data_IF_631192264486
#
_entry.id   IF_631192264486
#
_cell.length_a   1.000
_cell.length_b   1.000
_cell.length_c   1.000
_cell.angle_alpha   90.00
_cell.angle_beta   90.00
_cell.angle_gamma   90.00
#
_symmetry.space_group_name_H-M   'P 1'
#
loop_
_entity.id
_entity.type
_entity.pdbx_description
1 polymer ?
#
# COMPACT_ATOMS: atom_id res chain seq x y z
N UNK A 1 -11.64 5.83 76.88
CA UNK A 1 -11.27 4.77 77.68
C UNK A 1 -10.15 4.37 77.44
N UNK A 2 -8.89 4.95 78.35
CA UNK A 2 -8.22 3.98 79.64
C UNK A 2 -8.13 2.27 79.01
N UNK A 3 -7.09 2.16 79.19
CA UNK A 3 -6.26 1.78 79.94
C UNK A 3 -4.24 1.21 79.61
N UNK A 4 -3.47 1.75 79.86
CA UNK A 4 -2.27 1.93 80.46
C UNK A 4 -2.11 0.20 81.19
N UNK A 5 -0.62 -0.21 80.96
CA UNK A 5 -0.02 -0.54 82.22
C UNK A 5 1.14 -1.25 81.50
N UNK A 6 2.53 -0.56 81.52
CA UNK A 6 3.61 -0.64 82.57
C UNK A 6 4.05 -1.87 83.10
N UNK A 7 5.46 -1.95 83.05
CA UNK A 7 6.19 -2.60 84.55
C UNK A 7 6.91 -3.47 83.43
N UNK A 8 8.40 -3.56 83.55
CA UNK A 8 9.20 -3.15 84.49
C UNK A 8 10.99 -3.73 84.10
N UNK A 9 12.08 -2.64 84.32
CA UNK A 9 13.61 -2.90 84.59
C UNK A 9 13.63 -4.17 85.06
N UNK A 10 14.89 -4.98 84.74
CA UNK A 10 16.40 -4.86 85.59
C UNK A 10 17.70 -4.99 84.54
N UNK A 11 18.10 -5.26 85.41
CA UNK A 11 20.24 -5.23 84.81
C UNK A 11 20.61 -6.13 85.48
N UNK A 12 21.83 -6.66 84.71
CA UNK A 12 22.85 -7.48 85.02
C UNK A 12 23.62 -7.22 84.69
N UNK A 13 24.81 -6.61 85.04
CA UNK A 13 26.15 -6.15 84.82
C UNK A 13 27.34 -7.27 85.43
N UNK A 14 28.17 -7.75 84.91
CA UNK A 14 29.89 -8.10 85.34
C UNK A 14 30.39 -8.62 84.47
N UNK A 15 31.76 -7.97 83.31
CA UNK A 15 32.68 -7.67 83.86
C UNK A 15 33.93 -8.87 83.99
N UNK A 16 34.60 -8.78 82.82
CA UNK A 16 36.14 -9.38 83.02
C UNK A 16 36.77 -9.54 81.85
N UNK A 17 37.93 -8.23 82.45
CA UNK A 17 39.07 -7.96 81.83
C UNK A 17 40.21 -9.28 81.09
N UNK A 18 40.83 -8.79 79.98
CA UNK A 18 42.02 -9.73 79.52
C UNK A 18 42.79 -8.89 78.45
N UNK A 19 43.89 -8.24 78.55
CA UNK A 19 44.45 -7.82 77.55
C UNK A 19 45.73 -8.73 76.35
N UNK A 20 45.57 -9.16 75.04
CA UNK A 20 46.47 -9.62 74.43
C UNK A 20 46.60 -8.98 73.48
N UNK A 21 47.73 -8.28 73.00
CA UNK A 21 47.93 -7.78 72.10
C UNK A 21 48.46 -8.83 71.06
N UNK A 22 48.25 -8.57 69.86
CA UNK A 22 48.19 -9.00 68.68
C UNK A 22 48.07 -7.87 67.50
N UNK A 23 49.07 -7.03 66.81
CA UNK A 23 48.95 -6.28 65.90
C UNK A 23 49.11 -7.34 64.46
N UNK A 24 47.63 -7.85 63.81
CA UNK A 24 47.77 -7.91 62.79
C UNK A 24 47.17 -7.08 61.69
N UNK A 25 48.02 -6.65 60.59
CA UNK A 25 47.68 -6.18 59.87
C UNK A 25 46.59 -6.18 58.99
N UNK A 26 45.07 -6.64 59.19
CA UNK A 26 43.91 -6.62 58.93
C UNK A 26 44.45 -6.06 57.03
N UNK A 27 44.79 -7.73 56.08
CA UNK A 27 44.55 -7.07 54.61
C UNK A 27 42.95 -6.39 54.92
N UNK A 28 42.84 -5.84 53.67
CA UNK A 28 41.47 -5.47 53.67
C UNK A 28 40.43 -6.23 52.92
N UNK A 29 39.36 -5.69 53.11
CA UNK A 29 38.20 -7.31 52.32
C UNK A 29 38.90 -7.62 51.07
N UNK A 30 39.09 -9.22 50.75
CA UNK A 30 39.27 -9.90 49.72
C UNK A 30 38.38 -9.51 48.62
N UNK A 31 39.01 -8.69 47.61
CA UNK A 31 38.47 -7.79 46.18
C UNK A 31 38.09 -9.67 45.65
N UNK A 32 36.71 -9.28 45.24
CA UNK A 32 36.05 -10.99 44.74
C UNK A 32 37.28 -10.70 43.18
N UNK A 33 37.96 -11.95 42.67
CA UNK A 33 38.52 -11.98 41.34
C UNK A 33 37.74 -11.39 40.37
N UNK A 34 38.70 -10.26 39.57
CA UNK A 34 38.22 -9.73 38.28
C UNK A 34 36.94 -10.59 37.62
N UNK A 35 35.67 -10.07 37.68
CA UNK A 35 35.14 -11.33 36.36
C UNK A 35 35.11 -11.00 35.06
N UNK A 36 35.31 -11.83 34.45
CA UNK A 36 35.57 -12.09 33.11
C UNK A 36 34.13 -11.61 32.42
N UNK A 37 34.09 -10.51 31.57
CA UNK A 37 32.62 -10.06 30.95
C UNK A 37 33.13 -10.09 29.46
N UNK A 38 31.83 -10.05 28.43
CA UNK A 38 32.65 -10.08 27.14
C UNK A 38 31.68 -8.59 27.10
N UNK A 39 31.90 -7.86 25.87
CA UNK A 39 31.82 -6.39 26.00
C UNK A 39 31.79 -5.98 24.54
N UNK A 40 30.28 -5.30 24.08
CA UNK A 40 29.98 -4.97 22.48
C UNK A 40 29.95 -3.48 23.12
N UNK A 41 31.04 -2.56 22.07
CA UNK A 41 31.35 -0.99 21.90
C UNK A 41 30.07 -0.93 20.99
N UNK A 42 29.62 0.30 21.65
CA UNK A 42 28.43 1.13 21.07
C UNK A 42 28.98 1.97 19.88
N UNK A 43 28.59 1.53 18.69
CA UNK A 43 28.76 2.15 17.80
C UNK A 43 27.22 2.19 16.57
N UNK A 44 27.13 3.62 16.91
CA UNK A 44 25.58 4.39 16.21
C UNK A 44 25.50 3.88 14.73
N UNK A 45 24.37 3.31 13.98
CA UNK A 45 24.49 2.41 12.47
C UNK A 45 22.90 3.05 12.44
N UNK A 46 22.90 3.46 10.87
CA UNK A 46 22.05 3.53 10.45
C UNK A 46 21.02 2.28 10.25
N UNK A 47 19.61 2.07 10.91
CA UNK A 47 18.68 1.11 11.43
C UNK A 47 17.46 1.61 10.33
N UNK A 48 17.04 0.21 9.23
CA UNK A 48 15.73 0.39 8.43
C UNK A 48 14.85 0.39 9.49
N UNK A 49 13.82 1.43 9.27
CA UNK A 49 12.53 1.36 9.85
C UNK A 49 11.29 0.92 9.12
N UNK A 50 10.20 -0.21 9.57
CA UNK A 50 9.16 -0.70 8.48
C UNK A 50 7.82 -0.19 9.33
N UNK A 51 7.40 0.20 8.95
CA UNK A 51 6.26 0.20 9.47
C UNK A 51 5.41 -0.27 9.18
N UNK A 52 4.18 -1.30 9.96
CA UNK A 52 2.81 -2.38 9.33
C UNK A 52 1.46 -1.86 9.72
N UNK A 53 1.13 -2.13 8.65
CA UNK A 53 -0.62 -1.28 8.99
C UNK A 53 -1.57 -2.61 8.25
N UNK A 54 -2.71 -2.47 8.33
CA UNK A 54 -3.70 -3.62 7.98
C UNK A 54 -4.06 -2.92 6.60
N UNK A 55 -4.11 -3.58 5.69
CA UNK A 55 -4.84 -2.88 4.50
C UNK A 55 -5.65 -3.64 3.79
N UNK A 56 -6.42 -3.93 2.87
CA UNK A 56 -7.11 -4.15 1.96
C UNK A 56 -7.07 -3.87 0.45
N UNK A 57 -6.83 -4.92 -0.67
CA UNK A 57 -6.52 -4.78 -1.60
C UNK A 57 -8.28 -4.56 -2.66
N UNK A 58 -7.89 -3.48 -3.31
CA UNK A 58 -8.96 -3.20 -4.35
C UNK A 58 -8.83 -3.24 -5.89
N UNK A 59 -9.73 -3.54 -6.51
CA UNK A 59 -9.04 -3.16 -7.86
C UNK A 59 -8.94 -2.07 -8.37
N UNK A 60 -7.58 -1.75 -9.59
CA UNK A 60 -7.22 -0.53 -9.60
C UNK A 60 -8.33 0.42 -10.49
N UNK A 61 -9.12 -0.58 -11.62
CA UNK A 61 -10.12 0.18 -11.83
C UNK A 61 -11.79 -0.71 -11.84
N UNK A 62 -12.94 -0.33 -11.57
CA UNK A 62 -14.21 -1.14 -11.61
C UNK A 62 -14.96 -0.49 -11.99
N UNK A 63 -15.36 -0.99 -13.82
CA UNK A 63 -16.59 0.11 -14.21
C UNK A 63 -17.57 -0.59 -15.02
N UNK A 64 -18.57 -0.60 -14.30
CA UNK A 64 -20.42 -1.19 -14.58
C UNK A 64 -20.75 -1.49 -16.43
N UNK A 65 -20.72 -2.26 -16.67
CA UNK A 65 -21.03 -2.47 -17.78
C UNK A 65 -22.47 -2.74 -17.87
N UNK A 66 -22.93 -1.68 -18.83
CA UNK A 66 -24.63 -1.35 -19.13
C UNK A 66 -24.96 -1.12 -20.08
N UNK A 67 -26.30 -1.82 -20.60
CA UNK A 67 -26.88 -1.40 -22.04
C UNK A 67 -27.08 0.01 -22.21
N UNK A 68 -26.61 0.26 -23.20
CA UNK A 68 -27.40 1.59 -24.08
C UNK A 68 -28.12 1.24 -24.70
N UNK A 69 -28.70 1.07 -25.31
CA UNK A 69 -30.12 0.32 -25.95
C UNK A 69 -30.71 -0.40 -25.40
N UNK A 70 -31.92 -0.68 -25.64
CA UNK A 70 -33.31 -1.29 -25.19
C UNK A 70 -33.55 -2.45 -25.85
N UNK A 71 -33.47 -3.94 -25.59
CA UNK A 71 -33.46 -4.90 -26.80
C UNK A 71 -34.04 -6.08 -25.59
N UNK A 72 -33.94 -7.57 -25.51
CA UNK A 72 -33.88 -8.64 -25.87
C UNK A 72 -32.34 -9.08 -25.61
N UNK A 73 -32.14 -9.21 -24.52
CA UNK A 73 -30.58 -10.20 -24.18
C UNK A 73 -30.15 -11.69 -25.15
N UNK A 74 -29.37 -10.94 -26.50
CA UNK A 74 -29.85 -12.66 -27.20
C UNK A 74 -28.65 -13.35 -26.85
N UNK A 75 -28.05 -13.11 -26.71
CA UNK A 75 -26.61 -13.87 -26.25
C UNK A 75 -25.44 -13.44 -24.63
N UNK A 76 -24.70 -14.10 -23.79
CA UNK A 76 -23.86 -13.66 -23.55
C UNK A 76 -22.63 -13.84 -23.74
N UNK A 77 -21.45 -13.37 -24.06
CA UNK A 77 -20.20 -13.90 -25.42
C UNK A 77 -18.98 -14.21 -24.00
N UNK A 78 -19.23 -13.81 -23.06
CA UNK A 78 -17.99 -14.37 -21.98
C UNK A 78 -18.12 -15.21 -20.74
N UNK A 79 -17.12 -15.64 -20.58
CA UNK A 79 -17.14 -16.83 -19.03
C UNK A 79 -16.95 -15.74 -17.79
N UNK A 80 -17.94 -15.86 -17.13
CA UNK A 80 -17.84 -15.06 -15.79
C UNK A 80 -16.81 -15.39 -14.78
N UNK A 81 -15.93 -14.52 -13.98
CA UNK A 81 -15.10 -14.57 -13.62
C UNK A 81 -13.61 -14.73 -14.52
N UNK A 82 -13.83 -14.76 -15.34
CA UNK A 82 -12.91 -15.43 -16.10
C UNK A 82 -11.94 -13.02 -17.01
N UNK A 83 -10.76 -13.45 -17.48
CA UNK A 83 -10.15 -12.00 -17.96
C UNK A 83 -10.96 -12.07 -18.92
N UNK A 84 -11.10 -11.00 -19.36
CA UNK A 84 -11.97 -10.10 -21.01
C UNK A 84 -11.05 -9.20 -21.19
N UNK A 85 -10.21 -8.71 -22.52
CA UNK A 85 -9.87 -7.60 -23.36
C UNK A 85 -10.55 -6.59 -23.49
N UNK A 86 -10.04 -5.41 -23.35
CA UNK A 86 -11.22 -3.87 -23.70
C UNK A 86 -11.27 -4.54 -25.43
N UNK A 87 -12.58 -4.17 -25.14
CA UNK A 87 -13.24 -4.03 -26.63
C UNK A 87 -13.87 -5.76 -26.70
N UNK A 88 -13.86 -6.56 -26.02
CA UNK A 88 -13.87 -7.85 -25.92
C UNK A 88 -15.89 -8.04 -26.00
N UNK A 89 -16.97 -8.22 -27.00
CA UNK A 89 -18.12 -8.68 -26.87
C UNK A 89 -18.42 -9.07 -25.77
N UNK A 90 -19.19 -8.45 -25.09
CA UNK A 90 -19.54 -9.46 -23.88
C UNK A 90 -21.11 -9.93 -23.97
N UNK A 91 -21.89 -8.99 -24.27
CA UNK A 91 -23.30 -9.37 -24.58
C UNK A 91 -23.59 -8.97 -26.09
N UNK A 92 -24.43 -9.46 -26.25
CA UNK A 92 -25.20 -8.78 -27.89
C UNK A 92 -26.89 -9.10 -27.48
N UNK A 93 -27.65 -8.08 -27.69
CA UNK A 93 -28.72 -7.41 -27.47
C UNK A 93 -29.46 -7.60 -28.97
N UNK A 94 -30.10 -7.87 -29.54
CA UNK A 94 -30.74 -8.31 -30.66
C UNK A 94 -30.58 -7.22 -31.28
N UNK A 95 -29.93 -7.25 -32.57
CA UNK A 95 -29.86 -6.22 -33.32
C UNK A 95 -30.80 -6.02 -34.38
N UNK A 96 -32.10 -6.99 -34.49
CA UNK A 96 -32.99 -6.96 -35.55
C UNK A 96 -33.77 -5.71 -36.19
N UNK A 97 -34.18 -5.15 -35.14
CA UNK A 97 -34.85 -3.38 -34.84
C UNK A 97 -34.16 -2.27 -35.48
N UNK A 98 -32.75 -2.35 -34.95
CA UNK A 98 -31.80 -2.20 -35.48
C UNK A 98 -31.28 -1.88 -37.15
N UNK A 99 -30.50 -2.96 -37.32
CA UNK A 99 -30.49 -3.22 -38.84
C UNK A 99 -31.97 -2.65 -39.60
N UNK A 100 -32.77 -2.82 -39.13
CA UNK A 100 -34.17 -2.88 -39.91
C UNK A 100 -34.10 -0.80 -40.24
N UNK A 101 -33.77 -0.10 -38.74
CA UNK A 101 -33.76 0.94 -38.63
C UNK A 101 -32.61 1.83 -39.57
N UNK A 102 -31.51 1.26 -39.42
CA UNK A 102 -30.34 1.71 -40.25
C UNK A 102 -30.56 1.38 -41.37
N UNK A 103 -31.17 0.19 -42.76
CA UNK A 103 -31.86 0.26 -43.69
C UNK A 103 -32.57 1.04 -44.25
N UNK A 104 -34.01 1.98 -43.43
CA UNK A 104 -34.50 2.92 -43.65
C UNK A 104 -33.80 4.27 -43.55
N UNK A 105 -32.86 4.49 -42.50
CA UNK A 105 -32.15 5.92 -42.63
C UNK A 105 -31.63 6.06 -43.87
N UNK A 106 -30.25 4.76 -44.43
CA UNK A 106 -29.90 4.35 -45.38
C UNK A 106 -30.71 4.34 -47.07
N UNK A 107 -31.98 4.34 -46.86
CA UNK A 107 -32.86 4.70 -47.99
C UNK A 107 -33.26 6.33 -47.79
N UNK A 108 -33.75 6.77 -46.30
CA UNK A 108 -33.92 8.34 -46.51
C UNK A 108 -32.65 9.05 -47.27
N UNK A 109 -31.35 8.80 -47.19
CA UNK A 109 -30.23 9.54 -47.66
C UNK A 109 -30.26 9.67 -48.80
N UNK A 110 -30.59 8.48 -49.70
CA UNK A 110 -30.41 7.94 -51.20
C UNK A 110 -31.66 8.87 -51.67
N UNK A 111 -32.73 8.83 -51.24
CA UNK A 111 -33.92 9.49 -51.83
C UNK A 111 -33.98 11.44 -51.58
N UNK A 112 -33.07 11.73 -50.66
CA UNK A 112 -32.69 13.11 -50.41
C UNK A 112 -31.61 13.59 -51.12
N UNK A 113 -30.59 12.77 -51.60
CA UNK A 113 -29.60 12.74 -52.46
C UNK A 113 -29.93 12.67 -54.13
N UNK A 114 -31.21 11.83 -54.32
CA UNK A 114 -31.85 12.27 -55.62
C UNK A 114 -32.94 13.65 -55.61
N UNK A 115 -33.14 14.17 -54.61
CA UNK A 115 -33.97 15.17 -54.73
C UNK A 115 -32.97 16.59 -55.22
N UNK A 116 -31.98 16.28 -54.39
CA UNK A 116 -31.05 17.67 -54.42
C UNK A 116 -30.54 17.55 -55.73
N UNK A 117 -29.60 16.03 -55.88
CA UNK A 117 -29.17 16.04 -57.52
C UNK A 117 -30.78 16.16 -58.84
N UNK A 118 -31.83 16.28 -58.46
CA UNK A 118 -32.86 17.12 -59.21
C UNK A 118 -33.02 18.40 -59.42
N UNK A 119 -32.91 19.20 -58.03
CA UNK A 119 -33.02 20.71 -57.88
C UNK A 119 -31.48 21.26 -58.36
N UNK A 120 -30.27 19.94 -58.20
CA UNK A 120 -29.06 20.62 -58.40
C UNK A 120 -28.98 20.98 -60.25
N UNK A 121 -29.30 19.97 -60.93
CA UNK A 121 -29.71 20.25 -62.40
C UNK A 121 -30.84 21.02 -62.77
N UNK A 122 -31.79 21.56 -62.32
CA UNK A 122 -32.52 22.38 -62.90
C UNK A 122 -31.86 23.99 -62.35
N UNK A 123 -31.14 24.00 -61.17
CA UNK A 123 -30.20 25.15 -60.97
C UNK A 123 -29.38 25.79 -62.14
N UNK A 124 -28.56 24.29 -62.18
CA UNK A 124 -27.40 24.34 -63.77
C UNK A 124 -28.17 24.89 -64.85
N UNK A 125 -29.24 24.02 -65.28
CA UNK A 125 -30.08 24.75 -66.84
C UNK A 125 -30.21 25.84 -66.68
N UNK A 126 -31.23 26.47 -65.58
CA UNK A 126 -31.59 27.80 -65.65
C UNK A 126 -30.48 29.01 -65.51
N UNK A 127 -29.37 28.91 -65.22
CA UNK A 127 -28.14 29.58 -65.41
C UNK A 127 -28.02 30.12 -66.41
N UNK A 128 -27.49 29.47 -67.45
CA UNK A 128 -27.35 29.82 -68.80
C UNK A 128 -28.10 30.45 -69.88
N UNK A 129 -29.65 30.26 -69.15
CA UNK A 129 -30.82 30.72 -69.96
C UNK A 129 -31.22 31.76 -69.24
N UNK A 130 -30.81 32.56 -68.03
CA UNK A 130 -31.01 33.76 -68.00
C UNK A 130 -30.11 34.37 -68.35
N UNK A 131 -28.88 33.97 -68.38
CA UNK A 131 -27.70 34.39 -69.50
C UNK A 131 -28.07 35.39 -71.42
N UNK A 132 -29.00 34.68 -71.56
CA UNK A 132 -29.77 34.48 -73.09
C UNK A 132 -31.04 35.09 -72.85
N UNK A 133 -30.98 35.89 -71.44
CA UNK A 133 -32.47 36.40 -71.10
C UNK A 133 -33.59 35.37 -71.34
N UNK A 134 -33.67 34.22 -71.26
CA UNK A 134 -35.02 33.45 -71.61
C UNK A 134 -35.49 33.18 -70.14
N UNK A 135 -35.07 33.66 -68.85
CA UNK A 135 -36.10 32.77 -67.42
C UNK A 135 -35.79 34.40 -66.79
N UNK A 136 -36.47 34.15 -65.84
CA UNK A 136 -36.32 35.64 -65.19
C UNK A 136 -35.67 35.16 -63.86
N UNK A 137 -34.61 36.24 -63.20
CA UNK A 137 -33.82 36.28 -62.12
C UNK A 137 -34.66 35.36 -60.74
N UNK A 138 -35.88 35.74 -60.88
CA UNK A 138 -36.60 34.80 -59.57
C UNK A 138 -36.60 33.52 -60.18
N UNK A 139 -36.98 33.45 -61.43
CA UNK A 139 -36.97 31.39 -61.80
C UNK A 139 -35.27 31.05 -61.31
N UNK A 140 -34.40 31.72 -61.36
CA UNK A 140 -32.84 31.06 -60.84
C UNK A 140 -32.89 30.92 -59.23
N UNK A 141 -33.27 32.42 -58.80
CA UNK A 141 -33.49 31.81 -57.20
C UNK A 141 -33.39 31.14 -56.63
N UNK A 142 -35.21 30.57 -57.28
CA UNK A 142 -35.91 30.03 -56.82
C UNK A 142 -35.84 28.74 -56.72
N UNK A 143 -35.00 28.24 -58.30
CA UNK A 143 -34.27 26.95 -58.19
C UNK A 143 -32.68 26.89 -57.15
N UNK A 144 -32.28 27.81 -57.23
CA UNK A 144 -31.20 28.13 -56.18
C UNK A 144 -31.52 27.39 -54.93
N UNK A 145 -32.46 28.00 -54.37
CA UNK A 145 -33.32 28.04 -53.07
C UNK A 145 -33.30 26.23 -52.78
N UNK A 146 -33.96 25.80 -54.26
CA UNK A 146 -34.52 24.63 -53.98
C UNK A 146 -33.11 23.94 -53.85
N UNK A 147 -32.06 24.57 -54.57
CA UNK A 147 -30.86 23.60 -54.35
C UNK A 147 -30.24 23.13 -53.06
N UNK A 148 -30.14 24.41 -52.31
CA UNK A 148 -30.03 25.04 -51.09
C UNK A 148 -30.69 24.08 -49.95
N UNK A 149 -32.12 23.85 -50.04
CA UNK A 149 -32.78 23.56 -49.24
C UNK A 149 -32.82 21.80 -49.61
N UNK A 150 -32.60 21.31 -50.35
CA UNK A 150 -32.11 19.75 -51.19
C UNK A 150 -30.56 19.64 -50.59
N UNK A 151 -29.79 20.37 -50.28
CA UNK A 151 -28.14 19.89 -49.88
C UNK A 151 -28.93 20.09 -47.93
N UNK A 152 -29.15 20.70 -47.53
CA UNK A 152 -29.83 20.63 -45.92
C UNK A 152 -30.43 19.10 -45.82
N UNK A 153 -31.23 18.88 -46.35
CA UNK A 153 -32.30 17.45 -46.32
C UNK A 153 -31.30 16.62 -46.42
N UNK A 154 -30.56 16.01 -47.07
CA UNK A 154 -29.03 15.40 -47.17
C UNK A 154 -28.55 15.14 -45.85
N UNK A 155 -27.95 16.66 -45.78
CA UNK A 155 -27.52 16.38 -44.26
C UNK A 155 -28.34 16.35 -43.12
N UNK A 156 -29.65 16.76 -42.78
CA UNK A 156 -30.31 16.17 -42.24
C UNK A 156 -30.49 14.15 -42.34
N UNK A 157 -31.03 13.71 -43.15
CA UNK A 157 -30.65 12.36 -43.66
C UNK A 157 -29.54 11.73 -43.13
N UNK A 158 -28.43 12.15 -43.73
CA UNK A 158 -27.35 11.51 -42.85
C UNK A 158 -27.11 11.65 -41.81
N UNK A 159 -27.48 12.37 -40.48
CA UNK A 159 -27.31 12.85 -39.05
C UNK A 159 -27.80 11.78 -38.21
N UNK A 160 -29.52 11.31 -39.23
CA UNK A 160 -30.41 10.21 -38.77
C UNK A 160 -29.34 8.84 -39.01
N UNK A 161 -28.82 8.39 -40.36
CA UNK A 161 -28.17 7.48 -40.66
C UNK A 161 -26.86 7.45 -39.54
N UNK A 162 -25.96 8.35 -39.07
CA UNK A 162 -25.19 8.52 -38.20
C UNK A 162 -26.08 7.56 -37.01
N UNK A 163 -26.91 8.20 -36.11
CA UNK A 163 -27.71 7.96 -35.27
C UNK A 163 -28.01 6.30 -35.11
N UNK A 164 -28.57 5.75 -36.32
CA UNK A 164 -28.91 4.35 -36.55
C UNK A 164 -27.56 3.22 -36.72
N UNK A 165 -26.52 3.92 -37.31
CA UNK A 165 -25.17 2.61 -37.41
C UNK A 165 -25.17 3.20 -35.63
N UNK A 166 -25.25 4.12 -34.40
CA UNK A 166 -24.47 4.03 -33.52
C UNK A 166 -25.30 3.41 -32.67
N UNK A 167 -26.49 3.65 -32.78
CA UNK A 167 -27.58 2.46 -32.00
C UNK A 167 -27.30 0.81 -32.41
N UNK A 168 -26.86 0.96 -33.74
CA UNK A 168 -26.67 -0.65 -34.00
C UNK A 168 -25.42 -1.24 -33.37
N UNK A 169 -24.52 -0.08 -33.02
CA UNK A 169 -23.58 -0.59 -33.00
C UNK A 169 -23.64 -0.96 -31.03
N UNK A 170 -24.62 -0.18 -30.44
CA UNK A 170 -24.78 -0.27 -29.11
C UNK A 170 -25.27 -2.17 -29.08
N UNK A 171 -25.86 -2.44 -29.78
CA UNK A 171 -26.29 -3.86 -29.31
C UNK A 171 -25.65 -4.50 -29.02
N UNK A 172 -24.00 -4.36 -29.61
CA UNK A 172 -22.76 -5.09 -29.06
C UNK A 172 -22.34 -4.65 -27.85
N UNK A 173 -22.56 -5.20 -26.97
CA UNK A 173 -21.80 -4.63 -25.58
C UNK A 173 -20.66 -4.95 -25.54
N UNK A 174 -19.48 -4.30 -25.08
CA UNK A 174 -18.12 -5.08 -25.30
C UNK A 174 -17.43 -3.80 -24.10
N UNK A 175 -16.69 -4.53 -23.54
CA UNK A 175 -15.52 -4.81 -22.40
C UNK A 175 -15.26 -3.27 -22.32
N UNK A 176 -15.52 -2.20 -21.81
CA UNK A 176 -15.05 -0.82 -21.29
C UNK A 176 -13.27 -1.00 -21.28
N UNK A 177 -12.76 -2.23 -20.04
CA UNK A 177 -11.34 -2.37 -19.57
C UNK A 177 -10.87 -3.65 -19.82
N UNK A 178 -9.98 -3.86 -19.94
CA UNK A 178 -9.54 -4.79 -19.21
C UNK A 178 -9.67 -5.25 -18.41
N UNK A 179 -9.78 -6.60 -17.66
CA UNK A 179 -10.05 -7.50 -15.99
C UNK A 179 -10.53 -8.16 -16.44
N UNK A 180 -10.97 -8.80 -14.83
CA UNK A 180 -11.96 -9.96 -14.79
C UNK A 180 -13.46 -9.64 -14.43
N UNK A 181 -14.21 -10.58 -15.45
CA UNK A 181 -15.52 -10.29 -15.21
C UNK A 181 -16.43 -10.32 -14.27
N UNK A 182 -17.41 -10.10 -13.70
CA UNK A 182 -18.09 -10.17 -12.83
C UNK A 182 -19.39 -11.22 -13.02
N UNK A 183 -20.16 -11.15 -12.55
CA UNK A 183 -21.13 -12.32 -12.97
C UNK A 183 -22.08 -11.51 -13.57
N UNK A 184 -22.89 -12.18 -13.92
CA UNK A 184 -24.15 -11.55 -15.25
C UNK A 184 -25.30 -11.19 -14.47
N UNK A 185 -25.82 -10.25 -14.37
CA UNK A 185 -27.24 -9.78 -13.85
C UNK A 185 -27.95 -10.31 -14.64
N UNK A 186 -28.28 -10.19 -15.59
CA UNK A 186 -29.30 -10.79 -16.52
C UNK A 186 -29.09 -11.92 -17.48
N UNK A 187 -30.24 -12.35 -17.80
CA UNK A 187 -30.03 -13.72 -18.43
C UNK A 187 -30.30 -13.98 -19.74
N UNK A 188 -30.01 -14.50 -20.85
CA UNK A 188 -30.05 -14.83 -22.53
C UNK A 188 -32.07 -14.43 -22.56
N UNK A 189 -32.28 -14.03 -23.08
CA UNK A 189 -33.73 -14.02 -23.53
C UNK A 189 -34.49 -12.63 -22.61
N UNK A 190 -33.68 -12.28 -21.60
CA UNK A 190 -34.20 -10.97 -20.50
C UNK A 190 -34.30 -9.75 -21.37
N UNK A 191 -35.51 -9.05 -21.03
CA UNK A 191 -35.34 -7.43 -21.84
C UNK A 191 -34.40 -6.97 -20.55
N UNK A 192 -33.67 -5.66 -21.35
CA UNK A 192 -33.03 -4.46 -21.04
C UNK A 192 -33.43 -3.47 -21.21
N UNK A 193 -33.34 -2.25 -20.41
CA UNK A 193 -34.09 -1.41 -20.56
C UNK A 193 -33.07 -0.67 -20.37
N UNK A 194 -32.26 0.25 -21.77
CA UNK A 194 -31.46 1.25 -21.98
C UNK A 194 -30.17 1.37 -20.99
N UNK A 195 -30.16 2.65 -20.37
CA UNK A 195 -28.76 2.81 -19.78
C UNK A 195 -29.27 2.49 -17.87
N UNK A 196 -30.25 2.13 -17.58
CA UNK A 196 -30.78 1.58 -16.60
C UNK A 196 -30.10 0.03 -16.24
N UNK A 197 -30.55 -0.48 -17.09
CA UNK A 197 -29.91 -1.90 -17.03
C UNK A 197 -28.17 -2.70 -16.89
N UNK A 198 -27.91 -2.75 -15.66
CA UNK A 198 -26.63 -3.13 -15.30
C UNK A 198 -26.72 -4.76 -15.99
N UNK A 199 -25.79 -4.95 -16.56
CA UNK A 199 -25.16 -6.39 -17.42
C UNK A 199 -24.23 -7.46 -16.15
N UNK A 200 -22.76 -6.29 -15.92
CA UNK A 200 -22.29 -6.70 -15.20
C UNK A 200 -21.00 -5.55 -14.42
N UNK A 201 -20.16 -6.40 -13.97
CA UNK A 201 -18.89 -5.03 -14.06
C UNK A 201 -17.95 -5.80 -14.21
N UNK A 202 -16.91 -5.23 -14.81
CA UNK A 202 -15.62 -5.18 -15.07
C UNK A 202 -14.44 -4.80 -14.04
N UNK A 203 -13.96 -5.67 -13.44
CA UNK A 203 -12.98 -5.18 -12.47
C UNK A 203 -11.23 -5.58 -13.06
N UNK A 204 -10.69 -4.33 -13.14
CA UNK A 204 -8.83 -4.15 -13.57
C UNK A 204 -8.28 -4.52 -12.19
N UNK A 205 -7.56 -5.88 -12.23
CA UNK A 205 -6.65 -6.25 -11.07
C UNK A 205 -5.07 -6.18 -11.37
N UNK A 206 -4.84 -5.54 -12.59
CA UNK A 206 -3.58 -5.74 -13.01
C UNK A 206 -3.56 -4.14 -13.39
N UNK A 207 -2.72 -2.89 -12.88
CA UNK A 207 -2.13 -3.04 -10.88
C UNK A 207 -3.53 -3.50 -10.26
N UNK A 208 -3.22 -3.81 -9.00
CA UNK A 208 -4.08 -3.67 -8.04
C UNK A 208 -3.61 -2.91 -7.11
N UNK A 209 -4.41 -2.32 -6.47
CA UNK A 209 -4.76 -1.45 -5.22
C UNK A 209 -4.36 -1.75 -3.96
N UNK A 210 -3.97 -1.11 -3.09
CA UNK A 210 -3.91 -1.91 -1.46
C UNK A 210 -4.44 -0.71 -0.83
N UNK A 211 -5.37 -0.68 -0.28
CA UNK A 211 -5.82 0.82 0.70
C UNK A 211 -5.61 0.56 2.00
N UNK A 212 -5.07 1.14 3.13
CA UNK A 212 -4.97 0.79 4.28
C UNK A 212 -4.76 2.64 5.11
N UNK A 213 -4.90 2.58 6.51
CA UNK A 213 -5.20 3.31 7.31
C UNK A 213 -4.24 3.54 8.12
N UNK A 214 -3.44 5.05 8.00
CA UNK A 214 -2.36 5.32 9.44
C UNK A 214 -2.78 5.79 10.10
N UNK A 215 -2.80 5.19 11.92
CA UNK A 215 -3.82 6.56 12.14
C UNK A 215 -3.32 7.99 13.06
N UNK A 216 -3.83 8.83 12.92
CA UNK A 216 -3.53 9.76 13.04
C UNK A 216 -2.05 10.33 14.08
N UNK A 217 -2.46 9.76 15.42
CA UNK A 217 -1.58 10.08 16.39
C UNK A 217 0.27 9.31 16.27
N UNK A 218 -0.34 8.21 15.31
CA UNK A 218 1.17 7.82 14.65
C UNK A 218 1.77 8.62 13.74
N UNK A 219 1.10 9.36 12.57
CA UNK A 219 1.20 10.33 12.06
C UNK A 219 1.78 11.35 12.86
N UNK A 220 1.53 11.74 13.75
CA UNK A 220 1.78 13.27 14.71
C UNK A 220 3.21 12.77 15.23
N UNK A 221 3.42 11.50 15.67
CA UNK A 221 4.39 10.91 16.39
C UNK A 221 5.79 11.06 15.06
N UNK A 222 5.79 10.15 14.08
CA UNK A 222 6.17 10.18 12.99
C UNK A 222 6.73 11.44 12.13
N UNK A 223 5.84 12.51 12.41
CA UNK A 223 6.15 13.51 11.87
C UNK A 223 7.17 14.71 12.84
N UNK A 224 6.89 14.64 14.29
CA UNK A 224 7.75 15.16 15.16
C UNK A 224 9.05 14.48 15.29
N UNK A 225 9.35 12.81 15.06
CA UNK A 225 10.53 12.18 14.81
C UNK A 225 11.64 12.33 13.77
N UNK A 226 10.71 12.56 12.52
CA UNK A 226 11.34 13.44 11.22
C UNK A 226 11.91 14.61 11.12
N UNK A 227 11.30 15.61 12.08
CA UNK A 227 11.52 17.19 12.37
C UNK A 227 12.79 16.85 13.08
N UNK A 228 12.53 16.15 14.60
CA UNK A 228 14.23 15.92 15.21
C UNK A 228 14.92 15.18 14.51
N UNK A 229 14.96 14.91 13.46
CA UNK A 229 16.22 13.91 12.94
C UNK A 229 16.41 12.41 12.96
N UNK A 230 15.22 11.91 13.89
CA UNK A 230 14.95 10.96 14.71
C UNK A 230 15.23 9.44 13.67
N UNK A 231 14.36 9.85 12.61
CA UNK A 231 14.03 9.17 11.23
C UNK A 231 13.99 9.98 10.14
N UNK A 232 14.76 9.31 8.96
CA UNK A 232 15.00 9.79 7.84
C UNK A 232 14.40 9.36 6.71
N UNK A 233 13.37 9.59 6.23
CA UNK A 233 12.81 9.55 4.85
C UNK A 233 13.54 8.92 3.86
N UNK A 234 12.72 8.23 3.13
CA UNK A 234 13.35 7.51 1.71
C UNK A 234 13.95 9.01 0.85
N UNK A 235 14.70 8.92 -0.29
CA UNK A 235 15.17 10.01 -0.66
C UNK A 235 14.62 10.96 -1.81
N UNK A 236 13.46 9.93 -2.31
CA UNK A 236 12.24 10.21 -3.28
C UNK A 236 10.61 10.57 -2.04
N UNK A 237 11.16 10.97 -1.14
CA UNK A 237 10.14 11.07 -0.21
C UNK A 237 8.88 9.32 -0.64
N UNK A 238 8.90 8.57 -1.20
CA UNK A 238 7.80 7.68 -1.35
C UNK A 238 8.41 6.43 -0.42
N UNK A 239 6.95 5.87 0.14
CA UNK A 239 7.83 4.44 0.91
C UNK A 239 7.67 3.36 0.03
N UNK A 240 8.45 2.32 -0.36
CA UNK A 240 8.24 1.12 -0.73
C UNK A 240 7.27 0.54 -0.33
N UNK A 241 6.44 -0.26 -1.06
CA UNK A 241 5.57 -1.14 -0.24
C UNK A 241 5.64 -2.82 -0.39
N UNK A 242 5.71 -3.40 0.84
CA UNK A 242 5.67 -4.99 0.54
C UNK A 242 4.61 -5.36 1.71
N UNK A 243 3.86 -6.33 1.07
CA UNK A 243 2.56 -7.25 1.12
C UNK A 243 2.86 -8.34 2.03
N UNK A 244 2.35 -8.38 2.97
CA UNK A 244 2.37 -10.06 3.98
C UNK A 244 1.07 -10.65 3.51
N UNK A 245 0.95 -12.05 3.18
CA UNK A 245 -0.88 -12.55 2.73
C UNK A 245 -0.80 -13.34 4.23
N UNK A 246 -2.51 -13.47 4.49
CA UNK A 246 -3.05 -13.74 5.33
C UNK A 246 -2.49 -15.58 5.94
N UNK A 247 -1.62 -16.02 5.07
CA UNK A 247 -0.53 -17.07 5.45
C UNK A 247 0.53 -16.65 5.94
N UNK A 248 1.09 -15.49 5.91
CA UNK A 248 2.60 -15.13 6.29
C UNK A 248 2.94 -15.26 5.14
N UNK A 249 3.23 -15.42 4.24
CA UNK A 249 4.27 -15.10 2.79
C UNK A 249 4.28 -14.12 2.32
N UNK A 250 5.37 -13.76 2.13
CA UNK A 250 5.80 -11.83 1.58
C UNK A 250 5.30 -12.23 -0.09
N UNK A 251 4.63 -11.14 -0.75
CA UNK A 251 4.04 -11.18 -1.92
C UNK A 251 5.36 -10.67 -2.49
N UNK A 252 5.51 -11.50 -4.01
CA UNK A 252 7.19 -11.35 -4.58
C UNK A 252 7.09 -10.17 -5.23
N UNK A 253 5.97 -9.34 -5.17
CA UNK A 253 6.50 -7.99 -6.00
C UNK A 253 6.11 -6.42 -4.93
N UNK A 254 7.20 -5.67 -5.17
CA UNK A 254 6.56 -4.56 -4.45
C UNK A 254 6.09 -3.43 -5.36
N UNK A 255 5.21 -2.73 -4.98
CA UNK A 255 4.75 -1.12 -5.19
C UNK A 255 5.15 -0.24 -4.96
N UNK A 256 4.08 1.00 -4.47
CA UNK A 256 4.59 2.37 -4.28
C UNK A 256 3.01 2.90 -3.94
N UNK A 257 3.76 3.88 -2.33
CA UNK A 257 2.39 4.53 -2.07
C UNK A 257 1.93 5.14 -3.35
N UNK A 258 0.94 5.79 -3.67
CA UNK A 258 0.73 6.60 -4.83
C UNK A 258 -0.46 8.09 -4.43
N UNK A 259 -1.11 7.59 -3.04
CA UNK A 259 -2.37 8.47 -2.71
C UNK A 259 -2.22 8.34 -1.35
N UNK A 260 -2.81 9.75 -0.65
CA UNK A 260 -3.00 9.39 0.82
C UNK A 260 -3.63 10.86 0.56
N UNK A 261 -5.49 10.35 1.37
CA UNK A 261 -6.44 11.37 1.76
C UNK A 261 -5.82 12.35 2.86
N UNK A 262 -5.85 13.84 2.41
CA UNK A 262 -5.81 14.84 3.27
C UNK A 262 -6.85 15.12 4.40
N UNK A 263 -8.00 14.16 4.05
CA UNK A 263 -9.02 13.87 5.24
C UNK A 263 -8.52 12.85 5.84
N UNK A 264 -8.98 13.02 7.32
CA UNK A 264 -8.73 12.35 8.37
C UNK A 264 -10.34 11.06 8.84
N UNK A 265 -10.51 10.12 8.27
CA UNK A 265 -11.87 9.44 8.86
C UNK A 265 -12.44 9.54 10.02
N UNK A 266 -13.37 10.72 10.36
CA UNK A 266 -13.85 10.46 11.93
C UNK A 266 -14.57 9.11 12.54
N UNK A 267 -14.49 8.15 11.48
CA UNK A 267 -15.25 6.95 11.63
C UNK A 267 -14.25 6.11 12.64
N UNK A 268 -12.61 6.14 12.30
CA UNK A 268 -11.44 5.03 12.38
C UNK A 268 -10.52 6.22 13.13
N UNK A 269 -10.20 7.25 12.82
CA UNK A 269 -9.41 8.47 13.45
C UNK A 269 -7.96 7.73 12.65
N UNK A 270 -8.20 7.39 11.39
CA UNK A 270 -7.00 6.80 10.39
C UNK A 270 -6.96 8.10 8.86
N UNK A 271 -6.05 8.38 8.39
CA UNK A 271 -5.73 8.71 7.23
C UNK A 271 -5.61 7.61 6.20
N UNK A 272 -6.44 7.96 5.39
CA UNK A 272 -6.35 6.67 4.31
C UNK A 272 -5.31 6.71 3.47
N UNK A 273 -4.59 5.69 2.82
CA UNK A 273 -3.24 6.01 2.04
C UNK A 273 -4.01 4.59 1.40
N UNK A 274 -2.96 4.80 0.28
CA UNK A 274 -3.38 4.07 -1.44
C UNK A 274 -1.85 3.01 -1.58
N UNK A 275 -1.39 1.91 -2.10
CA UNK A 275 -0.15 1.51 -2.95
C UNK A 275 -0.77 1.08 -4.09
N UNK A 276 0.00 1.21 -4.68
CA UNK A 276 -0.46 0.29 -5.82
C UNK A 276 0.93 -0.62 -6.67
N UNK A 277 0.52 -1.94 -6.69
CA UNK A 277 1.45 -3.03 -7.49
C UNK A 277 0.98 -3.61 -8.49
N UNK A 278 2.07 -4.16 -9.07
CA UNK A 278 1.58 -4.98 -9.93
C UNK A 278 1.13 -6.33 -9.60
N UNK A 279 0.21 -6.97 -10.31
CA UNK A 279 -0.27 -8.13 -9.94
C UNK A 279 -0.33 -8.77 -11.75
N UNK A 280 0.01 -9.21 -11.90
CA UNK A 280 0.12 -10.30 -13.56
C UNK A 280 -0.01 -11.34 -12.82
N UNK A 281 -1.17 -11.97 -13.61
CA UNK A 281 -1.95 -13.29 -13.61
C UNK A 281 -3.35 -13.08 -12.58
N UNK A 282 -3.11 -11.95 -11.77
CA UNK A 282 -4.33 -12.04 -10.68
C UNK A 282 -4.50 -13.00 -9.33
N UNK A 283 -3.18 -12.93 -8.89
CA UNK A 283 -2.58 -13.49 -7.88
C UNK A 283 -3.43 -12.77 -6.69
N UNK A 284 -3.25 -11.60 -6.56
CA UNK A 284 -3.98 -10.90 -5.82
C UNK A 284 -5.41 -11.06 -6.08
N UNK A 285 -6.24 -10.95 -5.44
CA UNK A 285 -7.92 -10.63 -5.24
C UNK A 285 -8.72 -9.75 -4.57
N UNK A 286 -9.20 -8.52 -5.46
CA UNK A 286 -9.71 -8.04 -4.94
C UNK A 286 -10.62 -7.68 -3.50
N UNK A 287 -10.59 -7.19 -2.52
CA UNK A 287 -11.28 -7.54 -1.37
C UNK A 287 -10.62 -8.31 0.40
N UNK A 288 -9.49 -8.84 -0.89
CA UNK A 288 -8.21 -9.36 0.08
C UNK A 288 -7.93 -8.64 1.88
N UNK A 289 -7.70 -8.62 2.82
CA UNK A 289 -6.53 -8.32 3.19
C UNK A 289 -5.36 -8.84 3.73
N UNK A 290 -4.31 -7.79 3.67
CA UNK A 290 -2.90 -7.86 3.92
C UNK A 290 -2.69 -7.07 4.77
N UNK A 291 -1.24 -7.32 5.43
CA UNK A 291 -0.18 -6.89 5.89
C UNK A 291 0.62 -5.69 5.00
N UNK A 292 0.39 -4.61 5.12
CA UNK A 292 1.38 -3.65 4.09
C UNK A 292 2.57 -3.11 5.05
N UNK A 293 3.49 -3.49 4.86
CA UNK A 293 4.81 -3.06 5.13
C UNK A 293 5.53 -2.02 4.63
N UNK A 294 5.42 -0.64 4.74
CA UNK A 294 6.11 0.71 4.22
C UNK A 294 7.80 0.78 5.06
N UNK A 295 8.82 0.35 3.49
CA UNK A 295 9.75 0.41 3.61
C UNK A 295 10.59 1.53 3.16
N UNK A 296 11.83 1.83 3.52
CA UNK A 296 12.88 2.89 2.81
C UNK A 296 13.26 3.93 3.86
N UNK A 297 12.24 4.23 4.78
CA UNK A 297 12.58 5.16 6.08
C UNK A 297 14.20 4.57 6.71
N UNK A 298 14.58 5.26 7.31
CA UNK A 298 16.05 5.01 8.40
C UNK A 298 15.80 5.82 9.82
N UNK A 299 16.54 5.00 10.15
CA UNK A 299 16.72 5.62 11.79
C UNK A 299 18.18 6.03 11.97
N UNK A 300 18.93 6.96 11.91
CA UNK A 300 20.27 7.70 11.74
C UNK A 300 20.52 7.18 13.31
N UNK A 301 22.51 6.85 13.20
CA UNK A 301 22.69 7.02 14.96
C UNK A 301 22.00 6.66 15.99
N UNK A 302 21.13 5.72 15.34
CA UNK A 302 20.73 4.17 16.05
C UNK A 302 21.73 3.58 17.14
N UNK A 303 21.51 3.66 18.39
CA UNK A 303 22.60 2.58 19.32
C UNK A 303 21.58 1.32 20.05
N UNK A 304 22.06 0.53 19.22
CA UNK A 304 21.45 -1.11 19.84
C UNK A 304 22.48 -1.74 20.81
N UNK A 305 21.49 -2.26 21.68
CA UNK A 305 22.10 -2.88 22.20
C UNK A 305 21.84 -4.70 23.02
N UNK A 306 22.58 -5.28 22.62
CA UNK A 306 21.33 -6.76 22.82
C UNK A 306 20.68 -6.97 23.84
N UNK A 307 19.71 -7.41 23.99
CA UNK A 307 18.23 -7.82 24.85
C UNK A 307 19.03 -8.01 26.53
N UNK A 308 19.95 -9.11 26.06
CA UNK A 308 20.17 -9.60 27.51
C UNK A 308 21.26 -9.22 28.31
N UNK A 309 21.93 -7.79 27.59
CA UNK A 309 22.57 -6.67 28.49
C UNK A 309 21.67 -5.98 29.04
N UNK A 310 20.56 -5.89 28.22
CA UNK A 310 19.80 -4.74 29.27
C UNK A 310 19.23 -5.39 30.65
N UNK A 311 19.05 -4.83 31.96
CA UNK A 311 18.26 -5.38 32.92
C UNK A 311 17.36 -4.52 33.75
N UNK A 312 16.80 -4.73 34.29
CA UNK A 312 15.65 -4.17 34.71
C UNK A 312 15.68 -4.17 36.10
N UNK A 313 15.55 -2.89 36.88
CA UNK A 313 15.84 -2.88 38.69
C UNK A 313 14.72 -1.46 39.02
N UNK A 314 14.74 -1.51 39.79
CA UNK A 314 13.85 -0.88 41.03
C UNK A 314 13.66 0.94 40.73
N UNK A 315 14.73 1.51 39.43
CA UNK A 315 14.82 3.01 39.23
C UNK A 315 14.60 2.74 37.60
N UNK A 316 14.20 1.92 37.02
CA UNK A 316 13.56 1.25 35.55
C UNK A 316 14.90 0.09 34.98
N UNK A 317 15.30 0.15 33.36
CA UNK A 317 15.93 -0.62 32.68
C UNK A 317 17.56 0.36 33.07
N UNK A 318 18.28 -0.45 33.37
CA UNK A 318 20.04 -0.20 32.69
C UNK A 318 20.99 -1.22 32.24
N UNK A 319 21.79 -1.07 31.98
CA UNK A 319 22.76 -1.51 31.34
C UNK A 319 24.28 -1.36 32.66
N UNK A 320 25.20 -2.10 32.42
CA UNK A 320 27.02 -2.40 32.91
C UNK A 320 27.69 -1.77 31.80
N UNK A 321 27.92 -0.51 31.49
CA UNK A 321 29.35 -0.11 30.77
C UNK A 321 30.54 -0.53 31.92
N UNK A 322 31.73 -0.42 30.71
CA UNK A 322 33.40 -0.76 31.57
C UNK A 322 33.44 0.84 31.94
N UNK A 323 33.61 1.53 33.14
CA UNK A 323 34.16 2.47 33.58
C UNK A 323 35.43 2.77 33.70
N UNK A 324 35.89 3.69 34.00
CA UNK A 324 37.39 4.75 34.78
C UNK A 324 38.26 2.94 35.01
N UNK A 325 39.35 2.26 35.12
CA UNK A 325 40.04 1.94 35.82
C UNK A 325 39.60 0.36 35.80
N UNK A 326 38.48 0.07 34.66
CA UNK A 326 37.80 -1.52 34.55
C UNK A 326 37.09 -2.25 35.57
N UNK A 327 35.93 -0.73 35.87
CA UNK A 327 35.03 -1.16 37.17
C UNK A 327 33.82 -0.93 36.11
N UNK A 328 32.95 -2.34 36.43
CA UNK A 328 31.51 -1.92 36.18
C UNK A 328 30.73 -0.77 36.66
N UNK A 329 30.10 0.22 36.05
CA UNK A 329 28.97 1.35 36.28
C UNK A 329 27.79 1.11 36.14
N UNK A 330 26.90 0.94 36.63
CA UNK A 330 25.59 1.37 36.51
C UNK A 330 24.95 2.24 35.33
N UNK A 331 24.59 1.90 34.02
CA UNK A 331 24.11 3.19 33.70
C UNK A 331 22.35 3.04 32.98
N UNK A 332 21.92 3.75 33.73
CA UNK A 332 19.96 3.82 33.65
C UNK A 332 20.12 4.04 31.89
N UNK A 333 19.38 3.28 31.10
CA UNK A 333 18.93 3.49 29.58
C UNK A 333 17.49 3.96 29.80
N UNK A 334 16.99 4.91 29.06
CA UNK A 334 15.78 4.42 28.16
C UNK A 334 15.96 3.47 26.53
N UNK A 335 14.99 2.64 26.86
CA UNK A 335 14.87 1.67 25.53
C UNK A 335 13.83 1.90 24.34
N UNK A 336 13.63 2.14 23.12
CA UNK A 336 13.07 2.41 22.55
C UNK A 336 12.14 0.53 21.86
N UNK A 337 12.32 0.85 20.37
CA UNK A 337 11.70 -0.24 20.00
C UNK A 337 12.88 -1.69 19.64
N UNK A 338 12.28 -2.72 19.78
CA UNK A 338 12.64 -3.72 19.46
C UNK A 338 13.65 -3.79 18.07
N UNK A 339 14.79 -4.50 17.39
CA UNK A 339 15.35 -4.26 16.39
C UNK A 339 16.18 -5.87 16.08
N UNK A 340 15.36 -6.67 15.69
CA UNK A 340 15.82 -8.13 15.93
C UNK A 340 15.89 -8.21 17.21
N UNK A 341 17.45 -9.43 17.60
CA UNK A 341 17.42 -9.84 18.99
C UNK A 341 18.07 -8.35 19.80
N UNK A 342 18.14 -6.91 19.79
CA UNK A 342 18.24 -6.06 20.24
C UNK A 342 17.81 -4.84 20.10
N UNK A 343 17.43 -4.26 21.42
CA UNK A 343 17.24 -2.91 22.24
C UNK A 343 17.47 -1.51 21.36
N UNK A 344 16.94 -0.68 20.72
CA UNK A 344 17.14 0.34 20.76
C UNK A 344 17.01 1.50 21.54
N UNK A 345 18.41 2.23 21.90
CA UNK A 345 18.93 2.95 23.12
C UNK A 345 18.05 4.00 22.73
N UNK A 346 17.14 4.69 23.56
CA UNK A 346 17.07 6.54 22.97
C UNK A 346 17.85 7.64 23.60
N UNK A 347 18.28 7.54 25.10
CA UNK A 347 18.87 7.99 26.21
C UNK A 347 19.98 6.44 26.82
N UNK A 348 20.82 7.54 27.73
CA UNK A 348 21.98 6.79 28.51
C UNK A 348 23.67 6.76 27.75
N UNK A 349 23.32 6.18 26.53
CA UNK A 349 24.53 5.77 26.40
C UNK A 349 25.13 6.35 24.78
N UNK A 350 26.51 6.40 25.02
CA UNK A 350 27.45 7.38 23.63
C UNK A 350 27.90 6.46 22.90
N UNK A 351 28.36 7.26 22.06
CA UNK A 351 28.90 6.50 21.16
C UNK A 351 30.83 6.30 21.78
N UNK A 352 31.27 4.95 21.34
CA UNK A 352 32.41 4.74 22.06
C UNK A 352 32.08 3.62 23.62
N UNK A 353 30.91 3.99 24.24
CA UNK A 353 30.59 2.89 25.52
C UNK A 353 30.77 1.43 25.04
N UNK A 354 31.48 0.89 25.87
CA UNK A 354 31.75 -0.13 26.41
C UNK A 354 30.89 -0.89 27.18
N UNK A 355 29.76 -1.44 26.67
CA UNK A 355 28.01 -2.20 26.84
C UNK A 355 28.89 -3.62 27.87
N UNK A 356 28.84 -4.40 28.88
CA UNK A 356 28.54 -5.57 29.17
C UNK A 356 27.57 -6.36 28.63
N UNK A 357 27.72 -7.49 27.90
CA UNK A 357 26.58 -8.25 27.53
C UNK A 357 27.09 -9.95 28.20
N UNK A 358 27.62 -10.29 29.00
CA UNK A 358 27.60 -11.57 29.70
C UNK A 358 28.50 -11.14 30.88
N UNK A 359 28.18 -12.38 31.97
CA UNK A 359 28.73 -12.24 32.91
C UNK A 359 28.17 -11.38 34.12
N UNK A 360 26.62 -10.96 33.79
CA UNK A 360 26.28 -9.63 34.29
C UNK A 360 25.86 -10.28 35.98
N UNK A 361 25.54 -11.91 36.12
CA UNK A 361 24.67 -12.26 37.21
C UNK A 361 26.08 -12.05 38.18
N UNK A 362 27.07 -12.00 37.77
CA UNK A 362 28.31 -11.90 39.07
C UNK A 362 28.89 -10.38 39.25
N UNK A 363 27.95 -9.28 38.45
CA UNK A 363 28.67 -7.81 38.61
C UNK A 363 27.80 -7.62 39.74
N UNK A 364 28.54 -6.33 40.13
CA UNK A 364 27.90 -5.42 41.45
C UNK A 364 28.40 -4.20 40.74
N UNK A 365 27.87 -3.49 41.33
CA UNK A 365 28.59 -1.87 41.13
C UNK A 365 29.92 -1.34 41.64
N UNK A 366 29.99 -1.31 41.14
CA UNK A 366 31.76 -0.81 40.63
C UNK A 366 32.85 -2.26 41.07
N UNK A 367 32.34 -3.56 40.24
CA UNK A 367 33.23 -4.47 40.23
C UNK A 367 34.23 -4.24 39.53
N UNK A 368 35.12 -5.02 39.70
CA UNK A 368 36.22 -4.87 38.80
C UNK A 368 35.79 -5.95 37.89
N UNK A 369 35.99 -5.79 36.24
CA UNK A 369 35.99 -6.63 35.06
C UNK A 369 37.27 -6.54 34.74
N UNK A 370 37.36 -8.01 33.80
CA UNK A 370 38.62 -8.06 33.00
C UNK A 370 37.83 -8.29 31.93
N UNK A 371 38.27 -7.83 30.53
CA UNK A 371 37.45 -8.16 29.26
C UNK A 371 38.38 -9.45 28.87
N UNK A 372 37.12 -10.01 28.69
CA UNK A 372 37.47 -12.04 27.78
C UNK A 372 38.06 -11.16 26.70
N UNK A 373 39.20 -11.45 26.10
CA UNK A 373 39.80 -11.37 24.89
C UNK A 373 38.97 -11.72 23.66
N UNK A 374 38.50 -11.22 22.57
CA UNK A 374 37.34 -11.26 21.93
C UNK A 374 38.19 -12.59 20.90
N UNK A 375 37.45 -13.67 21.32
CA UNK A 375 37.37 -14.83 20.35
C UNK A 375 37.17 -15.15 19.41
N UNK A 376 38.00 -14.55 18.19
CA UNK A 376 37.79 -14.34 16.80
C UNK A 376 36.39 -15.05 16.45
N UNK A 377 35.44 -14.69 15.89
CA UNK A 377 34.50 -15.38 15.03
C UNK A 377 34.92 -16.04 14.11
N UNK A 378 34.49 -17.33 14.65
CA UNK A 378 34.97 -18.44 13.54
C UNK A 378 33.99 -19.27 13.54
N UNK A 379 32.48 -19.41 12.82
CA UNK A 379 31.42 -19.96 12.85
C UNK A 379 30.68 -19.62 11.99
N UNK A 380 31.02 -19.28 10.76
CA UNK A 380 29.63 -19.48 9.83
C UNK A 380 30.53 -19.49 8.32
N UNK A 381 30.95 -20.66 8.63
CA UNK A 381 31.21 -21.32 6.77
C UNK A 381 31.61 -22.58 7.21
N UNK A 382 30.36 -23.86 7.40
CA UNK A 382 30.70 -25.43 6.93
C UNK A 382 28.78 -25.60 6.97
N UNK A 383 28.35 -25.74 5.81
CA UNK A 383 27.50 -26.13 5.67
C UNK A 383 26.57 -26.45 3.45
N UNK A 384 27.79 -26.59 3.26
CA UNK A 384 27.68 -26.79 1.84
C UNK A 384 28.11 -28.45 1.63
N UNK A 385 26.94 -29.09 1.66
CA UNK A 385 26.66 -30.40 1.88
C UNK A 385 27.17 -30.82 0.09
N UNK A 386 27.55 -31.46 -0.08
CA UNK A 386 27.80 -32.38 -1.44
C UNK A 386 26.67 -32.93 -1.75
N UNK A 387 26.25 -32.87 -3.00
CA UNK A 387 25.24 -33.91 -3.53
C UNK A 387 26.01 -35.38 -4.27
N UNK A 388 25.30 -36.24 -3.51
CA UNK A 388 25.05 -37.79 -4.14
C UNK A 388 24.94 -38.62 -4.97
N UNK A 389 25.71 -38.60 -6.04
CA UNK A 389 26.05 -39.56 -6.78
C UNK A 389 25.34 -40.62 -7.37
N UNK A 390 23.87 -40.73 -7.55
CA UNK A 390 23.14 -41.93 -7.35
C UNK A 390 23.46 -42.72 -8.85
N UNK A 391 24.08 -43.74 -9.18
CA UNK A 391 24.39 -44.64 -9.66
C UNK A 391 23.14 -45.55 -9.98
N UNK A 392 22.49 -45.39 -11.37
CA UNK A 392 21.59 -46.68 -11.71
C UNK A 392 20.64 -46.11 -12.34
#
# INVERSE_FOLDING_TARGET
MRSRLLFALLPWVLAACGPSSGHDKGKGPGGFPPAEVNTVTVTPASLPVTFEYVGQTAGSREVEVRARVTGILKTRNFAEGMVVAKGQSMFTIDPAPYEAALARAEADVGAAEARMDQARRNAARLKPLLAEKAVSQKDLDDAQSAEAIGAADVKAAQARLTEARLNLSYTRVEAPVSGISGRANRSDGSLVSGPEALLTTVTQVDPIWVNFGIPDNEQARLQKDIEAKRIAMPADGRFEVTLLLADGSAYARSGRVNFGDVRISAATGTREMRAELANPGGALRPGQFVRVQLRGATRPDAVTVPQRAVLEGPQGKFVYVVGAGSAAEIRPVAVGEWSGDAWIITSGLKAGDQVIIDGLMKLGPGAPVKLAEKAAEKGADKGAGKPAEKKK
#
